data_IF_363269209663
#
_entry.id   IF_363269209663
#
_cell.length_a   1.000
_cell.length_b   1.000
_cell.length_c   1.000
_cell.angle_alpha   90.00
_cell.angle_beta   90.00
_cell.angle_gamma   90.00
#
_symmetry.space_group_name_H-M   'P 1'
#
loop_
_entity.id
_entity.type
_entity.pdbx_description
1 polymer ?
#
# COMPACT_ATOMS: atom_id res chain seq x y z
N UNK A 1 14.91 19.73 -0.95
CA UNK A 1 13.95 20.20 -2.19
C UNK A 1 12.63 19.73 -2.40
N UNK A 2 11.64 20.70 -2.55
CA UNK A 2 10.40 19.91 -3.06
C UNK A 2 10.19 20.08 -4.27
N UNK A 3 9.04 19.31 -4.35
CA UNK A 3 8.57 18.78 -6.18
C UNK A 3 8.32 20.12 -6.75
N UNK A 4 7.51 21.14 -6.11
CA UNK A 4 7.13 22.86 -6.19
C UNK A 4 8.08 23.25 -7.23
N UNK A 5 9.66 23.89 -6.24
CA UNK A 5 11.22 24.35 -6.54
C UNK A 5 11.18 23.12 -7.92
N UNK A 6 11.09 21.62 -8.26
CA UNK A 6 11.92 21.47 -9.67
C UNK A 6 10.97 21.80 -10.28
N UNK A 7 9.68 21.64 -10.38
CA UNK A 7 8.51 22.62 -11.71
C UNK A 7 9.15 24.00 -12.01
N UNK A 8 9.05 24.77 -11.03
CA UNK A 8 9.54 26.47 -11.42
C UNK A 8 10.87 26.05 -12.24
N UNK A 9 11.72 25.00 -11.80
CA UNK A 9 13.19 25.53 -12.30
C UNK A 9 13.20 24.92 -13.94
N UNK A 10 12.11 24.02 -14.15
CA UNK A 10 12.15 23.44 -15.69
C UNK A 10 10.61 24.18 -16.41
N UNK A 11 10.25 25.23 -15.97
CA UNK A 11 9.29 26.41 -16.35
C UNK A 11 10.45 27.17 -16.91
N UNK A 12 11.66 27.29 -16.09
CA UNK A 12 12.41 28.96 -16.32
C UNK A 12 13.28 28.28 -17.38
N UNK A 13 13.67 26.79 -17.81
CA UNK A 13 14.48 26.37 -18.70
C UNK A 13 13.75 26.46 -19.75
N UNK A 14 12.51 26.12 -19.98
CA UNK A 14 11.68 26.53 -21.04
C UNK A 14 11.42 27.28 -21.18
N UNK A 15 11.37 28.27 -20.77
CA UNK A 15 11.28 29.97 -21.40
C UNK A 15 12.79 30.66 -21.60
N UNK A 16 13.76 30.61 -20.84
CA UNK A 16 14.74 30.83 -21.46
C UNK A 16 15.18 30.49 -22.36
N UNK A 17 14.87 29.38 -22.85
CA UNK A 17 14.78 28.94 -24.30
C UNK A 17 13.98 29.06 -25.44
N UNK A 18 13.58 30.29 -25.14
CA UNK A 18 12.17 30.51 -26.18
C UNK A 18 12.50 31.23 -27.27
N UNK A 19 13.78 32.18 -27.02
CA UNK A 19 14.10 33.40 -28.08
C UNK A 19 15.64 32.71 -28.75
N UNK A 20 16.42 31.59 -28.22
CA UNK A 20 17.71 31.32 -28.67
C UNK A 20 17.71 29.67 -29.48
N UNK A 21 17.56 29.38 -30.85
CA UNK A 21 17.88 28.60 -31.28
C UNK A 21 19.03 27.39 -30.99
N UNK A 22 19.64 27.58 -29.82
CA UNK A 22 20.73 27.27 -29.33
C UNK A 22 20.06 25.95 -28.46
N UNK A 23 18.94 25.34 -28.07
CA UNK A 23 19.04 24.13 -27.01
C UNK A 23 17.74 23.75 -26.95
N UNK A 24 17.42 23.05 -28.26
CA UNK A 24 16.15 22.55 -28.20
C UNK A 24 15.89 21.23 -27.51
N UNK A 25 17.22 20.67 -27.52
CA UNK A 25 17.22 18.97 -26.51
C UNK A 25 16.81 19.34 -25.41
N UNK A 26 18.14 20.38 -24.79
CA UNK A 26 17.17 21.07 -23.34
C UNK A 26 15.97 21.04 -23.19
N UNK A 27 15.50 21.96 -24.06
CA UNK A 27 13.93 22.50 -23.93
C UNK A 27 13.05 21.01 -24.18
N UNK A 28 13.10 20.18 -24.59
CA UNK A 28 12.92 18.94 -25.15
C UNK A 28 12.89 17.87 -23.95
N UNK A 29 14.03 17.97 -22.82
CA UNK A 29 13.72 17.22 -22.09
C UNK A 29 13.06 17.89 -20.49
N UNK A 30 13.25 19.45 -20.69
CA UNK A 30 12.49 19.88 -19.52
C UNK A 30 11.09 19.46 -19.83
N UNK A 31 10.63 19.48 -21.62
CA UNK A 31 9.06 19.36 -21.16
C UNK A 31 8.93 17.81 -20.88
N UNK A 32 9.51 16.53 -20.96
CA UNK A 32 9.10 15.60 -20.91
C UNK A 32 9.80 15.34 -19.12
N UNK A 33 10.69 15.96 -18.47
CA UNK A 33 10.68 16.20 -17.24
C UNK A 33 9.37 16.62 -16.63
N UNK A 34 8.46 17.79 -16.92
CA UNK A 34 7.40 18.56 -16.86
C UNK A 34 6.46 17.56 -16.91
N UNK A 35 6.22 16.85 -17.97
CA UNK A 35 5.43 15.60 -18.22
C UNK A 35 5.26 14.62 -17.13
N UNK A 36 6.90 14.13 -16.43
CA UNK A 36 6.99 12.98 -15.55
C UNK A 36 6.51 13.59 -14.41
N UNK A 37 7.04 14.74 -14.36
CA UNK A 37 6.44 15.32 -12.72
C UNK A 37 4.95 15.65 -12.54
N UNK A 38 4.16 16.00 -13.75
CA UNK A 38 2.70 16.18 -13.68
C UNK A 38 1.85 14.50 -13.36
N UNK A 39 2.57 13.36 -14.43
CA UNK A 39 1.99 12.07 -14.40
C UNK A 39 2.15 11.49 -12.63
N UNK A 40 3.73 11.80 -12.12
CA UNK A 40 4.18 11.57 -10.98
C UNK A 40 3.00 12.21 -9.63
N UNK A 41 2.37 13.48 -9.61
CA UNK A 41 1.96 14.47 -9.10
C UNK A 41 0.09 13.72 -9.43
N UNK A 42 -0.16 13.46 -10.42
CA UNK A 42 -1.35 12.83 -10.74
C UNK A 42 -1.88 11.30 -10.35
N UNK A 43 -0.82 10.47 -10.45
CA UNK A 43 -0.47 9.46 -9.58
C UNK A 43 -0.81 9.30 -8.07
N UNK A 44 0.21 10.41 -7.76
CA UNK A 44 0.30 10.43 -6.14
C UNK A 44 -1.18 10.90 -5.62
N UNK A 45 -2.20 11.97 -6.31
CA UNK A 45 -2.94 12.39 -6.34
C UNK A 45 -4.15 11.43 -6.25
N UNK A 46 -4.33 11.06 -7.51
CA UNK A 46 -4.66 10.05 -7.58
C UNK A 46 -4.71 8.61 -6.27
N UNK A 47 -3.54 8.17 -5.97
CA UNK A 47 -2.91 7.44 -4.73
C UNK A 47 -3.65 8.23 -3.60
N UNK A 48 -4.11 9.41 -3.20
CA UNK A 48 -4.77 9.30 -2.14
C UNK A 48 -6.06 8.99 -1.89
N UNK A 49 -6.19 9.07 -3.79
CA UNK A 49 -7.73 8.62 -3.68
C UNK A 49 -8.00 6.85 -4.11
N UNK A 50 -6.84 6.43 -4.52
CA UNK A 50 -6.29 4.68 -4.76
C UNK A 50 -5.59 3.99 -3.94
N UNK A 51 -5.53 4.68 -2.77
CA UNK A 51 -5.63 3.70 -1.47
C UNK A 51 -7.06 2.86 -1.57
N UNK A 52 -8.14 3.07 -2.33
CA UNK A 52 -9.09 2.20 -2.75
C UNK A 52 -9.60 1.46 -3.66
N UNK A 53 -8.67 1.34 -4.42
CA UNK A 53 -8.71 0.50 -5.72
C UNK A 53 -7.97 -0.69 -6.31
N UNK A 54 -7.23 -1.08 -5.12
CA UNK A 54 -6.78 -2.51 -5.10
C UNK A 54 -7.95 -3.31 -3.88
N UNK A 55 -8.89 -2.63 -3.84
CA UNK A 55 -9.33 -3.63 -2.21
C UNK A 55 -11.18 -3.42 -2.60
N UNK A 56 -11.78 -3.50 -3.46
CA UNK A 56 -13.40 -3.80 -2.97
C UNK A 56 -13.11 -5.52 -3.21
N UNK A 57 -13.05 -6.21 -2.28
CA UNK A 57 -14.55 -5.82 -1.67
C UNK A 57 -14.31 -6.35 0.03
N UNK A 58 -14.51 -5.69 0.78
CA UNK A 58 -14.56 -5.80 2.51
C UNK A 58 -13.54 -5.44 3.18
N UNK A 59 -12.89 -4.30 3.80
CA UNK A 59 -12.19 -4.28 5.08
C UNK A 59 -12.15 -5.58 5.68
N UNK A 60 -10.76 -6.22 5.31
CA UNK A 60 -11.17 -7.57 6.48
C UNK A 60 -10.35 -6.99 7.42
N UNK A 61 -11.09 -6.99 8.21
CA UNK A 61 -10.85 -6.68 10.13
C UNK A 61 -10.04 -7.89 10.56
N UNK A 62 -8.87 -8.02 10.59
CA UNK A 62 -8.17 -8.67 11.70
C UNK A 62 -8.37 -8.29 13.10
N UNK A 63 -8.82 -8.59 13.51
CA UNK A 63 -9.18 -8.17 15.24
C UNK A 63 -8.12 -8.63 16.30
N UNK A 64 -8.56 -7.49 17.65
CA UNK A 64 -7.32 -8.17 18.39
C UNK A 64 -7.89 -9.83 18.95
N UNK A 65 -9.20 -9.80 18.88
CA UNK A 65 -9.61 -11.07 19.34
C UNK A 65 -9.78 -12.46 18.58
N UNK A 66 -9.90 -12.12 17.07
CA UNK A 66 -9.26 -13.00 16.08
C UNK A 66 -7.61 -13.56 16.17
N UNK A 67 -6.99 -12.69 16.97
CA UNK A 67 -5.54 -12.69 17.07
C UNK A 67 -5.38 -14.01 18.48
N UNK A 68 -5.87 -13.65 19.33
CA UNK A 68 -6.08 -13.97 20.12
C UNK A 68 -6.49 -15.80 20.55
N UNK A 69 -7.59 -15.40 19.95
CA UNK A 69 -8.12 -16.62 19.55
C UNK A 69 -7.24 -17.71 18.75
N UNK A 70 -6.92 -17.16 17.61
CA UNK A 70 -5.40 -18.06 16.47
C UNK A 70 -4.45 -18.60 17.47
N UNK A 71 -3.94 -17.60 18.61
CA UNK A 71 -3.08 -17.96 19.31
C UNK A 71 -3.26 -18.75 20.17
N UNK A 72 -4.07 -18.73 20.55
CA UNK A 72 -4.84 -19.97 22.11
C UNK A 72 -4.99 -21.46 21.52
N UNK A 73 -5.31 -21.56 20.18
CA UNK A 73 -5.69 -22.32 19.45
C UNK A 73 -4.48 -23.47 18.53
N UNK A 74 -3.04 -22.57 18.77
CA UNK A 74 -1.95 -22.82 18.43
C UNK A 74 -0.78 -22.79 19.47
N UNK A 75 -0.37 -24.67 19.09
CA UNK A 75 0.89 -24.79 20.10
C UNK A 75 2.34 -24.29 19.86
N UNK A 76 2.93 -23.85 20.68
CA UNK A 76 4.49 -23.61 20.24
C UNK A 76 4.91 -24.32 19.59
N UNK A 77 5.96 -24.67 18.64
CA UNK A 77 6.45 -25.28 17.39
C UNK A 77 5.88 -26.17 16.59
N UNK A 78 3.96 -25.80 16.51
CA UNK A 78 3.54 -26.86 15.57
C UNK A 78 3.26 -25.70 14.70
N UNK A 79 2.29 -26.50 13.43
CA UNK A 79 1.83 -25.46 12.53
C UNK A 79 0.85 -25.30 12.71
N UNK A 80 0.09 -24.68 12.31
CA UNK A 80 -1.33 -23.74 12.51
C UNK A 80 -2.18 -24.83 11.37
N UNK A 81 -3.10 -24.97 11.80
CA UNK A 81 -4.23 -25.73 11.59
C UNK A 81 -5.15 -24.36 11.12
N UNK A 82 -5.39 -24.22 10.42
CA UNK A 82 -5.96 -22.98 9.65
C UNK A 82 -7.28 -23.20 9.20
N UNK A 83 -7.85 -24.05 8.56
CA UNK A 83 -9.44 -24.68 8.51
C UNK A 83 -9.90 -24.89 9.86
N UNK A 84 -9.08 -25.89 10.88
CA UNK A 84 -9.49 -25.91 12.22
C UNK A 84 -9.92 -24.84 12.70
N UNK A 85 -8.62 -23.45 12.74
CA UNK A 85 -9.07 -22.44 13.60
C UNK A 85 -10.04 -21.69 13.09
N UNK A 86 -10.58 -21.76 11.76
CA UNK A 86 -11.36 -20.70 11.41
C UNK A 86 -12.51 -21.39 11.11
N UNK A 87 -13.11 -23.07 11.46
CA UNK A 87 -14.16 -23.87 11.75
C UNK A 87 -14.84 -23.16 13.17
N UNK A 88 -13.74 -23.63 14.17
CA UNK A 88 -14.10 -23.18 15.38
C UNK A 88 -14.10 -21.83 16.00
N UNK A 89 -13.47 -20.87 15.06
CA UNK A 89 -14.25 -19.31 15.17
C UNK A 89 -15.14 -19.27 14.98
N UNK A 90 -15.86 -19.66 13.65
CA UNK A 90 -17.34 -19.71 12.80
C UNK A 90 -18.37 -20.08 13.91
N UNK A 91 -17.78 -20.96 14.93
CA UNK A 91 -18.85 -21.43 15.56
C UNK A 91 -19.18 -20.50 17.28
N UNK A 92 -18.02 -20.28 17.07
CA UNK A 92 -18.34 -18.96 18.33
C UNK A 92 -18.63 -17.37 17.99
N UNK A 93 -19.76 -17.05 17.92
CA UNK A 93 -20.46 -15.99 18.41
C UNK A 93 -19.23 -14.37 18.17
N UNK A 94 -19.40 -13.73 16.81
CA UNK A 94 -18.56 -12.56 16.99
C UNK A 94 -17.02 -12.86 15.96
N UNK A 95 -16.58 -14.24 16.27
CA UNK A 95 -15.06 -14.18 15.26
C UNK A 95 -14.76 -14.74 13.86
N UNK A 96 -14.32 -14.03 13.28
CA UNK A 96 -13.79 -14.22 12.23
C UNK A 96 -14.87 -13.95 11.07
N UNK A 97 -15.75 -13.33 11.47
CA UNK A 97 -17.46 -12.44 10.62
C UNK A 97 -16.93 -12.07 9.65
N UNK A 98 -15.63 -11.28 9.48
CA UNK A 98 -15.71 -10.64 7.72
C UNK A 98 -15.10 -12.00 7.04
N UNK A 99 -14.33 -12.67 7.46
CA UNK A 99 -13.17 -13.52 7.14
C UNK A 99 -14.39 -14.57 6.38
N UNK A 100 -14.22 -14.88 4.66
CA UNK A 100 -15.28 -15.94 3.46
C UNK A 100 -14.29 -17.19 3.72
N UNK A 101 -13.14 -17.78 4.27
CA UNK A 101 -12.36 -18.67 4.01
C UNK A 101 -11.09 -18.76 4.96
N UNK A 102 -10.61 -20.07 5.33
CA UNK A 102 -9.45 -20.24 6.17
C UNK A 102 -8.20 -19.53 5.36
N UNK A 103 -8.34 -19.13 3.97
CA UNK A 103 -6.61 -18.81 3.33
C UNK A 103 -7.23 -17.41 3.24
N UNK A 104 -8.00 -16.84 3.27
CA UNK A 104 -8.13 -15.54 3.67
C UNK A 104 -8.05 -15.21 5.02
N UNK A 105 -8.05 -15.97 6.23
CA UNK A 105 -7.88 -15.88 7.47
C UNK A 105 -6.26 -15.79 7.89
N UNK A 106 -5.43 -16.79 7.21
CA UNK A 106 -4.22 -17.00 6.63
C UNK A 106 -3.44 -16.23 6.83
N UNK A 107 -3.84 -15.40 4.54
CA UNK A 107 -3.30 -14.57 4.64
C UNK A 107 -3.12 -13.18 5.08
N UNK A 108 -4.57 -13.19 6.08
CA UNK A 108 -4.67 -11.58 6.86
C UNK A 108 -3.59 -11.85 7.88
N UNK A 109 -3.53 -12.97 8.80
CA UNK A 109 -2.16 -12.65 9.99
C UNK A 109 -1.42 -13.01 9.52
N UNK A 110 -0.89 -13.17 8.68
CA UNK A 110 0.83 -13.38 7.88
C UNK A 110 1.23 -11.86 7.44
N UNK A 111 0.36 -11.26 7.11
CA UNK A 111 0.25 -9.67 6.56
C UNK A 111 0.42 -8.61 7.91
N UNK A 112 -0.20 -9.06 9.13
CA UNK A 112 -0.30 -8.73 10.50
C UNK A 112 1.06 -9.18 11.40
N UNK A 113 1.40 -10.13 11.20
CA UNK A 113 2.36 -10.84 11.77
C UNK A 113 3.34 -9.97 11.88
N UNK A 114 3.91 -9.81 9.91
CA UNK A 114 5.06 -9.15 9.34
C UNK A 114 5.34 -7.99 10.16
N UNK A 115 3.92 -7.20 9.69
CA UNK A 115 4.25 -6.10 10.18
C UNK A 115 4.70 -5.85 12.11
N UNK A 116 3.97 -6.52 12.71
CA UNK A 116 4.88 -6.57 13.94
C UNK A 116 6.34 -6.74 13.79
N UNK A 117 6.49 -7.69 13.17
CA UNK A 117 8.55 -7.82 13.55
C UNK A 117 9.10 -6.39 12.47
N UNK A 118 8.32 -6.10 11.81
CA UNK A 118 9.58 -4.89 11.24
C UNK A 118 9.46 -3.63 12.35
N UNK A 119 7.82 -3.51 13.25
CA UNK A 119 8.46 -2.35 14.15
C UNK A 119 8.95 -2.82 15.32
N UNK A 120 9.61 -3.96 15.50
CA UNK A 120 10.68 -4.56 16.88
C UNK A 120 11.85 -4.25 16.49
N UNK A 121 12.92 -3.88 15.06
CA UNK A 121 13.85 -4.18 14.83
C UNK A 121 14.03 -2.39 14.78
N UNK A 122 13.18 -1.07 15.57
CA UNK A 122 13.59 0.06 15.45
C UNK A 122 13.52 0.50 16.98
#
# INVERSE_FOLDING_TARGET
>A
MDCTTHKRNLEHIISDNQDGNTNKKAKSHAKEGLLSIEQLQNDLENNDKATSEDQSDTIIIYTVEDAQFTESLCKPGKNKNWKNIFNEGKKKKGLFKSYKSSDTLKSSHYHIRRRKERKSDI
#
